data_IF_436415602510
#
_entry.id   IF_436415602510
#
_cell.length_a   1.000
_cell.length_b   1.000
_cell.length_c   1.000
_cell.angle_alpha   90.00
_cell.angle_beta   90.00
_cell.angle_gamma   90.00
#
_symmetry.space_group_name_H-M   'P 1'
#
loop_
_entity.id
_entity.type
_entity.pdbx_description
1 polymer ?
#
# COMPACT_ATOMS: atom_id res chain seq x y z
N UNK A 1 5.88 14.83 -11.28
CA UNK A 1 3.98 14.11 -10.82
C UNK A 1 3.25 13.48 -11.36
N UNK A 2 3.51 13.30 -12.65
CA UNK A 2 2.75 12.25 -13.80
C UNK A 2 3.18 10.70 -13.26
N UNK A 3 3.79 10.41 -12.92
CA UNK A 3 4.37 9.33 -12.62
C UNK A 3 3.40 8.95 -11.03
N UNK A 4 3.28 9.74 -10.08
CA UNK A 4 2.95 9.77 -8.93
C UNK A 4 1.41 10.23 -8.78
N UNK A 5 1.13 10.81 -9.64
CA UNK A 5 -0.37 10.34 -10.30
C UNK A 5 -0.62 9.74 -10.45
N UNK A 6 -0.12 8.77 -11.78
CA UNK A 6 -0.74 7.56 -12.69
C UNK A 6 -0.33 6.45 -11.51
N UNK A 7 0.85 6.37 -10.13
CA UNK A 7 0.49 5.15 -9.47
C UNK A 7 -1.12 5.24 -8.66
N UNK A 8 -1.09 6.79 -7.96
CA UNK A 8 -2.18 6.75 -7.27
C UNK A 8 -3.42 6.38 -7.85
N UNK A 9 -3.61 7.12 -8.92
CA UNK A 9 -4.79 6.20 -10.04
C UNK A 9 -4.97 4.83 -10.21
N UNK A 10 -4.01 3.89 -10.47
CA UNK A 10 -3.89 2.86 -10.67
C UNK A 10 -4.15 1.99 -8.79
N UNK A 11 -3.20 2.71 -8.37
CA UNK A 11 -3.78 1.76 -7.07
C UNK A 11 -5.30 1.99 -6.39
N UNK A 12 -6.05 3.14 -6.97
CA UNK A 12 -7.42 3.62 -6.52
C UNK A 12 -8.12 3.00 -7.72
N UNK A 13 -7.52 2.31 -8.63
CA UNK A 13 -8.90 1.70 -9.61
C UNK A 13 -8.45 0.47 -8.98
N UNK A 14 -7.49 -0.59 -8.79
CA UNK A 14 -7.42 -1.22 -8.09
C UNK A 14 -8.15 -1.86 -7.15
N UNK A 15 -8.08 -0.97 -6.00
CA UNK A 15 -9.10 -0.91 -4.87
C UNK A 15 -10.28 -0.84 -5.11
N UNK A 16 -11.04 0.08 -6.07
CA UNK A 16 -12.28 0.30 -6.51
C UNK A 16 -12.76 -1.11 -6.89
N UNK A 17 -12.02 -2.18 -7.74
CA UNK A 17 -12.35 -3.01 -8.45
C UNK A 17 -12.69 -4.19 -7.38
N UNK A 18 -11.59 -4.05 -6.46
CA UNK A 18 -11.16 -5.59 -5.44
C UNK A 18 -12.56 -4.88 -4.49
N UNK A 19 -12.97 -3.91 -4.21
CA UNK A 19 -14.01 -3.49 -3.05
C UNK A 19 -13.84 -4.15 -1.29
N UNK A 20 -12.30 -4.07 -1.10
CA UNK A 20 -11.67 -4.55 -0.06
C UNK A 20 -11.79 -3.72 1.37
N UNK A 21 -11.88 -3.96 2.22
CA UNK A 21 -11.79 -2.84 3.76
C UNK A 21 -10.47 -2.52 3.77
N UNK A 22 -10.30 -1.27 3.62
CA UNK A 22 -8.65 -0.32 3.73
C UNK A 22 -8.27 -1.08 4.74
N UNK A 23 -8.52 -1.31 6.22
CA UNK A 23 -7.57 -1.44 7.91
C UNK A 23 -7.25 -2.72 7.20
N UNK A 24 -7.74 -3.77 6.96
CA UNK A 24 -6.94 -5.50 6.22
C UNK A 24 -6.03 -4.75 5.26
N UNK A 25 -6.19 -4.27 4.13
CA UNK A 25 -5.61 -4.11 3.11
C UNK A 25 -4.10 -3.27 3.41
N UNK A 26 -4.68 -1.87 4.17
CA UNK A 26 -3.54 -1.09 4.39
C UNK A 26 -2.51 -1.70 5.67
N UNK A 27 -3.28 -2.54 6.60
CA UNK A 27 -2.31 -3.26 7.52
C UNK A 27 -1.41 -4.64 6.51
N UNK A 28 -1.92 -5.30 5.93
CA UNK A 28 -1.19 -5.84 4.71
C UNK A 28 0.03 -4.98 3.87
N UNK A 29 -0.34 -3.82 3.31
CA UNK A 29 0.69 -2.76 2.92
C UNK A 29 2.05 -2.58 4.17
N UNK A 30 1.75 -2.39 5.23
CA UNK A 30 2.50 -1.87 6.02
C UNK A 30 3.23 -2.74 6.27
N UNK A 31 2.26 -4.43 6.52
CA UNK A 31 3.38 -5.69 7.21
C UNK A 31 4.41 -5.97 5.59
N UNK A 32 4.03 -5.95 4.79
CA UNK A 32 4.78 -5.90 3.38
C UNK A 32 6.20 -4.94 3.51
N UNK A 33 5.78 -3.47 3.64
CA UNK A 33 7.04 -2.31 3.95
C UNK A 33 7.82 -3.24 4.90
N UNK A 34 7.57 -3.40 5.93
CA UNK A 34 8.21 -3.51 7.18
C UNK A 34 9.35 -4.73 7.06
N UNK A 35 8.38 -6.32 5.67
CA UNK A 35 9.13 -6.97 5.30
C UNK A 35 10.38 -6.39 4.66
N UNK A 36 10.42 -5.31 3.77
CA UNK A 36 10.94 -4.82 2.57
C UNK A 36 12.06 -4.07 3.54
N UNK A 37 11.67 -3.61 4.85
CA UNK A 37 12.91 -3.07 5.67
C UNK A 37 13.73 -4.13 6.05
N UNK A 38 13.27 -4.80 6.50
CA UNK A 38 13.86 -5.92 7.11
C UNK A 38 14.98 -6.79 6.39
N UNK A 39 14.49 -6.82 5.10
CA UNK A 39 15.29 -7.96 4.11
C UNK A 39 15.97 -7.16 2.80
N UNK A 40 15.87 -5.79 3.10
CA UNK A 40 16.40 -4.63 1.96
C UNK A 40 17.78 -5.13 1.75
N UNK A 41 18.91 -6.05 2.19
CA UNK A 41 20.12 -6.08 1.84
C UNK A 41 19.76 -7.70 1.46
N UNK A 42 19.22 -8.41 1.56
CA UNK A 42 19.03 -9.39 1.10
C UNK A 42 18.43 -9.51 -0.37
N UNK A 43 17.60 -8.58 -0.62
CA UNK A 43 16.85 -8.45 -2.07
C UNK A 43 17.66 -7.70 -2.95
N UNK A 44 18.75 -7.00 -2.15
CA UNK A 44 19.43 -6.37 -2.84
C UNK A 44 20.64 -7.17 -3.99
N UNK A 45 20.87 -7.91 -2.86
CA UNK A 45 22.24 -9.40 -3.44
C UNK A 45 20.83 -10.24 -4.31
N UNK A 46 19.73 -10.81 -4.37
CA UNK A 46 18.89 -11.50 -5.16
C UNK A 46 18.70 -10.62 -6.52
N UNK A 47 18.26 -9.20 -6.02
CA UNK A 47 17.88 -8.30 -7.47
C UNK A 47 19.21 -8.24 -8.23
N UNK A 48 20.86 -8.67 -8.21
CA UNK A 48 22.00 -8.63 -8.76
C UNK A 48 21.84 -10.04 -9.70
N UNK A 49 21.41 -11.44 -9.40
CA UNK A 49 21.70 -12.19 -10.44
C UNK A 49 20.21 -12.05 -11.44
N UNK A 50 19.57 -11.21 -11.39
CA UNK A 50 18.43 -10.71 -12.16
C UNK A 50 18.94 -10.10 -13.47
N UNK A 51 18.89 -10.56 -14.38
CA UNK A 51 19.67 -9.90 -15.84
C UNK A 51 17.96 -9.10 -16.21
N UNK A 52 17.44 -8.26 -15.99
CA UNK A 52 16.56 -7.75 -17.18
C UNK A 52 16.79 -7.00 -18.32
N UNK A 53 16.28 -7.46 -19.00
CA UNK A 53 16.55 -6.77 -20.36
C UNK A 53 16.94 -4.80 -20.49
N UNK A 54 17.59 -4.47 -21.14
CA UNK A 54 17.90 -3.04 -21.00
C UNK A 54 17.23 -1.90 -21.88
N UNK A 55 15.79 -2.48 -22.17
CA UNK A 55 14.76 -1.95 -22.29
C UNK A 55 13.89 -1.58 -21.71
N UNK A 56 14.22 -1.95 -20.04
CA UNK A 56 13.17 -1.74 -19.25
C UNK A 56 13.94 -0.31 -17.99
N UNK A 57 12.94 0.53 -18.20
CA UNK A 57 13.35 1.41 -17.65
C UNK A 57 13.44 1.46 -15.89
N UNK A 58 12.92 0.19 -15.39
CA UNK A 58 12.83 0.31 -14.12
C UNK A 58 13.69 -1.05 -13.50
N UNK A 59 14.80 -0.93 -12.68
CA UNK A 59 15.56 -2.22 -11.95
C UNK A 59 14.66 -3.11 -11.52
N UNK A 60 15.86 -4.55 -11.56
CA UNK A 60 15.73 -5.24 -11.24
C UNK A 60 14.90 -5.14 -9.83
N UNK A 61 16.05 -4.85 -8.53
CA UNK A 61 16.38 -4.66 -7.47
C UNK A 61 14.45 -3.81 -7.17
N UNK A 62 14.24 -2.77 -7.61
CA UNK A 62 12.83 -1.99 -7.55
C UNK A 62 11.65 -2.69 -7.53
N UNK A 63 11.79 -3.72 -9.17
CA UNK A 63 10.70 -4.80 -9.29
C UNK A 63 10.48 -5.51 -7.76
N UNK A 64 11.38 -6.36 -7.72
CA UNK A 64 11.42 -7.04 -6.55
C UNK A 64 11.01 -6.32 -5.10
N UNK A 65 11.68 -5.14 -4.47
CA UNK A 65 11.41 -4.38 -3.80
C UNK A 65 9.54 -3.86 -3.91
N UNK A 66 9.64 -3.49 -4.80
CA UNK A 66 7.66 -3.32 -5.31
C UNK A 66 7.02 -4.64 -5.25
N UNK A 67 7.44 -5.97 -5.47
CA UNK A 67 6.95 -7.21 -5.14
C UNK A 67 6.83 -6.94 -3.71
N UNK A 68 7.65 -7.22 -2.99
CA UNK A 68 7.70 -7.40 -1.27
C UNK A 68 6.70 -6.43 -0.71
N UNK A 69 6.35 -5.25 -1.13
CA UNK A 69 5.48 -4.60 -0.46
C UNK A 69 4.09 -4.78 -0.54
N UNK A 70 3.88 -5.16 -2.37
CA UNK A 70 2.52 -5.34 -2.31
C UNK A 70 2.00 -6.52 -2.26
N UNK A 71 3.11 -7.57 -2.63
CA UNK A 71 2.35 -9.13 -2.52
C UNK A 71 1.55 -9.51 -1.11
N UNK A 72 1.93 -9.20 -0.12
CA UNK A 72 0.90 -9.19 0.78
C UNK A 72 -0.13 -8.68 0.89
N UNK A 73 -0.53 -7.57 0.25
CA UNK A 73 -2.12 -6.61 0.41
C UNK A 73 -2.79 -6.89 -1.10
N UNK A 74 -1.92 -7.87 -1.76
CA UNK A 74 -2.56 -8.80 -3.42
C UNK A 74 -3.48 -9.80 -2.76
N UNK A 75 -2.72 -10.82 -1.68
CA UNK A 75 -3.33 -12.00 -1.58
C UNK A 75 -4.55 -11.83 -0.61
N UNK A 76 -4.40 -10.66 -0.18
CA UNK A 76 -5.42 -10.43 0.58
C UNK A 76 -6.67 -9.86 -0.31
N UNK A 77 -6.25 -9.41 -1.55
CA UNK A 77 -7.33 -8.81 -2.44
C UNK A 77 -8.29 -10.33 -2.84
N UNK A 78 -8.09 -11.57 -2.19
CA UNK A 78 -8.82 -12.28 -2.75
C UNK A 78 -9.18 -12.81 -1.58
N UNK A 79 -9.35 -12.57 -0.46
CA UNK A 79 -9.93 -13.02 0.73
C UNK A 79 -10.26 -11.26 1.52
N UNK A 80 -11.23 -11.68 2.43
CA UNK A 80 -11.29 -10.49 3.39
C UNK A 80 -12.22 -9.84 3.27
N UNK A 81 -13.23 -9.06 4.70
CA UNK A 81 -14.10 -8.55 4.73
C UNK A 81 -14.14 -7.19 3.77
N UNK A 82 -15.87 -7.18 3.10
CA UNK A 82 -16.07 -5.95 2.04
C UNK A 82 -16.79 -4.92 3.02
N UNK A 83 -17.03 -3.72 2.62
CA UNK A 83 -17.44 -2.64 2.81
C UNK A 83 -18.87 -2.90 2.99
N UNK A 84 -19.69 -2.61 3.54
CA UNK A 84 -21.53 -2.61 3.19
C UNK A 84 -21.87 -1.31 2.97
N UNK A 85 -21.10 -0.24 3.13
CA UNK A 85 -21.74 1.14 2.95
C UNK A 85 -20.69 1.87 2.09
N UNK A 86 -21.66 2.53 0.93
CA UNK A 86 -20.49 3.07 -0.60
C UNK A 86 -19.48 4.24 -0.17
N UNK A 87 -19.85 4.94 1.14
CA UNK A 87 -19.03 6.23 1.26
C UNK A 87 -17.85 5.68 2.05
N UNK A 88 -18.32 4.67 3.09
CA UNK A 88 -17.14 4.20 3.79
C UNK A 88 -15.95 3.15 3.01
N UNK A 89 -16.71 2.69 1.96
CA UNK A 89 -15.79 2.14 0.71
C UNK A 89 -14.92 3.47 0.09
N UNK A 90 -15.61 4.37 -0.66
CA UNK A 90 -14.74 5.40 -1.32
C UNK A 90 -13.41 5.89 -0.55
N UNK A 91 -14.27 6.30 1.21
CA UNK A 91 -12.91 6.67 2.03
C UNK A 91 -11.71 5.78 2.04
N UNK A 92 -11.89 4.73 2.16
CA UNK A 92 -11.32 3.57 2.11
C UNK A 92 -10.38 2.77 1.06
N UNK A 93 -10.91 3.49 0.07
CA UNK A 93 -9.79 3.40 -1.13
C UNK A 93 -9.20 4.35 -1.58
N UNK A 94 -9.05 5.80 -1.17
CA UNK A 94 -8.89 6.78 -1.56
C UNK A 94 -7.43 6.66 -0.33
N UNK A 95 -8.01 6.01 0.97
CA UNK A 95 -7.00 6.17 2.03
C UNK A 95 -5.89 4.72 1.46
N UNK A 96 -6.61 3.46 0.65
CA UNK A 96 -5.70 2.72 0.29
C UNK A 96 -4.47 3.23 -0.62
N UNK A 97 -5.05 3.99 -1.94
CA UNK A 97 -4.25 4.21 -2.62
C UNK A 97 -3.12 5.23 -2.52
N UNK A 98 -3.46 5.98 -1.24
CA UNK A 98 -2.90 7.35 -1.22
C UNK A 98 -1.20 6.70 -0.20
N UNK A 99 -2.06 5.04 0.89
CA UNK A 99 -0.22 4.95 1.17
C UNK A 99 0.32 4.15 0.38
N UNK A 100 -0.70 2.96 -0.37
CA UNK A 100 0.22 2.02 -1.43
C UNK A 100 1.16 2.91 -2.33
N UNK A 101 0.32 4.41 -2.53
CA UNK A 101 1.79 5.55 -3.75
C UNK A 101 3.01 6.04 -2.73
N UNK A 102 2.53 6.34 -1.60
CA UNK A 102 3.84 6.95 -0.29
C UNK A 102 4.78 5.68 -0.10
N UNK A 103 4.13 4.56 0.25
CA UNK A 103 5.40 3.14 0.31
C UNK A 103 6.03 2.92 -0.94
N UNK A 104 5.69 3.18 -2.32
CA UNK A 104 5.95 2.56 -3.36
C UNK A 104 6.93 3.60 -3.63
N UNK A 105 7.03 5.37 -3.39
CA UNK A 105 7.63 6.12 -3.73
C UNK A 105 8.97 6.28 -3.65
N UNK A 106 9.41 5.85 -2.47
CA UNK A 106 10.89 5.05 -1.97
C UNK A 106 12.14 3.84 -2.77
N UNK A 107 10.83 2.93 -3.32
CA UNK A 107 11.67 1.89 -4.51
C UNK A 107 11.78 2.93 -6.04
N UNK A 108 10.67 3.17 -6.09
CA UNK A 108 10.28 3.95 -7.86
C UNK A 108 11.30 5.13 -7.82
N UNK A 109 12.28 5.82 -6.56
CA UNK A 109 12.80 6.85 -6.70
C UNK A 109 14.31 6.53 -6.86
N UNK A 110 15.07 5.38 -6.78
CA UNK A 110 16.04 4.75 -6.46
C UNK A 110 16.42 4.27 -8.62
N UNK A 111 15.31 4.05 -9.44
CA UNK A 111 15.22 3.66 -10.23
C UNK A 111 15.06 4.75 -11.53
N UNK A 112 13.95 5.82 -10.91
CA UNK A 112 13.55 6.93 -11.87
C UNK A 112 13.92 8.20 -11.47
N UNK A 113 14.98 8.80 -11.99
CA UNK A 113 15.81 10.09 -11.94
C UNK A 113 15.20 11.30 -12.06
N UNK A 114 14.24 11.03 -10.92
CA UNK A 114 12.93 12.10 -10.73
C UNK A 114 13.66 13.98 -10.36
N UNK A 115 14.74 14.15 -10.67
CA UNK A 115 15.26 15.17 -10.42
C UNK A 115 14.46 16.45 -10.89
N UNK A 116 13.67 16.70 -11.17
CA UNK A 116 12.79 17.66 -11.74
C UNK A 116 11.45 17.84 -10.38
N UNK A 117 11.45 16.65 -9.98
CA UNK A 117 10.30 16.41 -8.87
C UNK A 117 10.47 16.65 -6.66
N UNK A 118 11.99 16.65 -6.71
CA UNK A 118 13.02 16.68 -5.39
C UNK A 118 12.25 17.32 -4.80
N UNK A 119 11.39 18.17 -4.62
CA UNK A 119 10.80 18.70 -3.60
C UNK A 119 9.23 18.24 -2.87
N UNK A 120 8.34 18.16 -4.10
CA UNK A 120 7.79 17.16 -3.40
C UNK A 120 7.96 15.59 -2.73
N UNK A 121 8.98 14.95 -3.36
CA UNK A 121 8.88 14.03 -3.24
C UNK A 121 9.98 13.62 -2.20
N UNK A 122 10.95 14.47 -1.69
CA UNK A 122 11.65 14.48 -0.78
C UNK A 122 10.73 15.10 0.38
N UNK A 123 9.70 15.48 0.67
CA UNK A 123 8.86 16.30 1.71
C UNK A 123 8.51 14.83 1.92
N UNK A 124 7.82 13.84 1.62
CA UNK A 124 7.28 12.92 1.45
C UNK A 124 7.65 12.17 2.05
N UNK A 125 9.19 11.68 1.64
CA UNK A 125 10.08 10.81 1.81
C UNK A 125 10.32 11.59 3.74
N UNK A 126 10.74 12.69 4.18
CA UNK A 126 10.84 13.50 5.25
C UNK A 126 9.61 12.82 5.96
N UNK A 127 8.01 13.39 6.09
CA UNK A 127 6.88 12.79 6.54
C UNK A 127 6.95 11.55 6.38
N UNK A 128 7.15 10.55 5.76
CA UNK A 128 7.05 9.29 5.34
C UNK A 128 6.38 8.65 7.19
N UNK A 129 7.81 8.48 7.89
CA UNK A 129 7.09 7.96 9.40
C UNK A 129 5.98 8.24 9.86
N UNK A 130 5.77 9.72 9.88
CA UNK A 130 3.97 9.84 10.59
C UNK A 130 2.91 9.33 9.60
N UNK A 131 3.21 9.73 8.06
CA UNK A 131 2.20 8.90 6.91
C UNK A 131 2.07 7.65 7.51
N UNK A 132 3.12 6.66 7.91
CA UNK A 132 2.89 4.88 8.20
C UNK A 132 2.15 5.17 9.36
N UNK A 133 2.77 6.08 10.35
CA UNK A 133 2.08 5.98 11.64
C UNK A 133 0.55 5.94 11.55
N UNK A 134 0.22 6.97 10.79
CA UNK A 134 -1.50 7.47 11.07
C UNK A 134 -1.99 6.34 10.41
N UNK A 135 -1.62 5.94 9.04
CA UNK A 135 -2.05 4.65 8.67
C UNK A 135 -2.16 3.32 9.01
N UNK A 136 -1.08 3.20 10.29
CA UNK A 136 -0.86 2.12 11.07
C UNK A 136 -2.85 2.50 12.09
N UNK A 137 -2.49 3.75 12.22
CA UNK A 137 -3.89 3.98 13.15
C UNK A 137 -5.02 3.98 12.31
N UNK A 138 -5.60 4.66 11.22
CA UNK A 138 -6.33 4.49 10.75
C UNK A 138 -7.01 3.07 10.63
N UNK A 139 -5.91 1.85 9.86
CA UNK A 139 -5.95 0.83 9.46
C UNK A 139 -6.73 0.09 10.93
N UNK A 140 -5.97 0.26 12.35
CA UNK A 140 -6.60 -0.62 13.22
C UNK A 140 -8.18 0.16 13.44
N UNK A 141 -8.00 1.65 13.47
CA UNK A 141 -9.68 1.63 13.96
C UNK A 141 -10.75 1.12 12.80
N UNK A 142 -10.27 1.18 11.82
CA UNK A 142 -11.53 0.75 10.80
C UNK A 142 -11.44 -0.95 11.00
N UNK A 143 -10.56 -1.72 11.43
CA UNK A 143 -10.52 -2.89 12.25
C UNK A 143 -11.82 -3.09 13.48
N UNK A 144 -11.17 -2.05 13.87
CA UNK A 144 -11.84 -2.34 15.56
C UNK A 144 -13.66 -1.64 14.83
N UNK A 145 -13.95 -0.43 14.00
CA UNK A 145 -15.13 -0.77 13.99
C UNK A 145 -16.42 -1.54 13.30
N UNK A 146 -15.05 -2.63 12.54
CA UNK A 146 -15.60 -3.68 12.05
C UNK A 146 -16.04 -4.62 12.93
N UNK A 147 -15.12 -4.85 14.19
CA UNK A 147 -15.44 -5.90 15.64
C UNK A 147 -16.36 -5.69 16.06
N UNK A 148 -17.02 -4.04 16.79
CA UNK A 148 -17.91 -3.16 17.30
C UNK A 148 -19.26 -3.73 16.39
N UNK A 149 -19.23 -3.37 15.34
CA UNK A 149 -20.37 -3.57 14.41
C UNK A 149 -21.08 -4.64 14.07
N UNK A 150 -19.90 -5.55 14.34
CA UNK A 150 -20.21 -7.40 14.20
C UNK A 150 -21.15 -8.13 15.20
N UNK A 151 -20.56 -7.42 16.72
CA UNK A 151 -20.84 -7.90 18.00
C UNK A 151 -22.26 -7.33 18.80
N UNK A 152 -22.54 -6.09 18.12
CA UNK A 152 -23.70 -5.39 18.46
C UNK A 152 -24.78 -6.43 17.56
N UNK A 153 -25.01 -6.31 15.97
CA UNK A 153 -25.56 -7.09 15.52
C UNK A 153 -26.17 -8.66 16.11
N UNK A 154 -25.09 -9.36 16.51
CA UNK A 154 -24.82 -10.39 17.30
C UNK A 154 -25.99 -10.75 18.37
N UNK A 155 -25.60 -9.63 19.31
CA UNK A 155 -26.50 -9.58 20.13
C UNK A 155 -27.99 -9.09 19.99
N UNK A 156 -28.28 -8.06 19.01
CA UNK A 156 -29.53 -7.82 18.75
C UNK A 156 -30.37 -9.26 18.09
N UNK A 157 -29.68 -10.25 17.56
CA UNK A 157 -30.31 -11.46 16.91
C UNK A 157 -30.73 -11.97 17.71
N UNK A 158 -30.15 -12.30 19.09
CA UNK A 158 -30.87 -12.86 20.47
C UNK A 158 -31.71 -12.88 21.14
N UNK A 159 -32.31 -11.42 20.88
CA UNK A 159 -34.14 -11.51 21.41
C UNK A 159 -34.88 -10.84 20.19
#
# INVERSE_FOLDING_TARGET
MIILIACLVIFFCLAFVVRRRFGVLGAALVMGYCLHQMWSSELSLWAQSIVLPSSFVITASTLIELAVILVPSLILFFGGSVYKNKYSRIFGEIGYAAIATVLCIEPLSKSIDLNNINLFVNNILYYKQYIITFAILAAIIDMLYMYVGSTVKAKMSKH
#
